data_IF_149906466625
#
_entry.id   IF_149906466625
#
_cell.length_a   1.000
_cell.length_b   1.000
_cell.length_c   1.000
_cell.angle_alpha   90.00
_cell.angle_beta   90.00
_cell.angle_gamma   90.00
#
_symmetry.space_group_name_H-M   'P 1'
#
loop_
_entity.id
_entity.type
_entity.pdbx_description
1 polymer ?
#
# COMPACT_ATOMS: atom_id res chain seq x y z
N UNK A 1 -19.18 51.30 45.49
CA UNK A 1 -18.18 51.60 46.28
C UNK A 1 -16.60 51.75 45.06
N UNK A 2 -16.39 52.63 44.02
CA UNK A 2 -15.34 53.40 44.30
C UNK A 2 -14.09 52.60 44.39
N UNK A 3 -13.07 53.23 44.07
CA UNK A 3 -12.68 54.85 43.16
C UNK A 3 -11.38 53.98 41.69
N UNK A 4 -11.57 54.75 40.84
CA UNK A 4 -10.75 54.91 39.42
C UNK A 4 -9.61 56.00 40.31
N UNK A 5 -8.53 56.38 39.89
CA UNK A 5 -7.45 56.63 39.44
C UNK A 5 -6.65 56.72 38.28
N UNK A 6 -6.61 57.57 37.00
CA UNK A 6 -5.57 57.78 36.29
C UNK A 6 -4.52 58.88 36.69
N UNK A 7 -3.27 58.44 35.93
CA UNK A 7 -2.93 59.68 35.38
C UNK A 7 -1.50 59.03 35.02
N UNK A 8 -1.46 59.38 33.47
CA UNK A 8 -0.76 60.39 32.57
C UNK A 8 1.29 60.52 33.01
N UNK A 9 1.58 60.20 32.18
CA UNK A 9 1.93 61.00 31.52
C UNK A 9 3.88 61.23 31.16
N UNK A 10 4.61 61.55 30.45
CA UNK A 10 5.29 62.51 29.56
C UNK A 10 7.46 62.05 30.47
N UNK A 11 7.80 61.40 29.60
CA UNK A 11 8.42 62.52 28.50
C UNK A 11 9.85 61.64 27.78
N UNK A 12 10.05 61.62 26.82
CA UNK A 12 11.35 62.21 25.65
C UNK A 12 13.05 61.29 26.72
N UNK A 13 13.71 61.09 25.68
CA UNK A 13 14.50 61.21 24.97
C UNK A 13 15.44 60.29 24.54
N UNK A 14 15.37 60.55 22.85
CA UNK A 14 16.63 59.32 22.72
C UNK A 14 18.13 60.09 22.81
N UNK A 15 19.09 59.39 22.48
CA UNK A 15 19.79 59.19 21.66
C UNK A 15 20.64 58.20 21.15
N UNK A 16 21.03 58.27 19.79
CA UNK A 16 22.01 58.12 18.82
C UNK A 16 21.95 56.62 18.71
N UNK A 17 22.36 56.39 17.19
CA UNK A 17 22.43 55.30 16.60
C UNK A 17 23.91 54.47 16.54
N UNK A 18 23.73 53.47 16.98
CA UNK A 18 24.50 52.36 16.27
C UNK A 18 24.10 51.12 15.23
N UNK A 19 24.28 51.93 14.10
CA UNK A 19 24.13 50.72 13.19
C UNK A 19 25.01 49.27 13.33
N UNK A 20 24.94 48.46 13.99
CA UNK A 20 25.62 47.02 13.66
C UNK A 20 24.80 46.06 12.47
N UNK A 21 24.86 46.72 11.32
CA UNK A 21 24.63 45.73 10.32
C UNK A 21 25.28 44.34 10.38
N UNK A 22 23.84 43.41 11.18
CA UNK A 22 24.33 41.85 11.48
C UNK A 22 23.78 41.36 10.25
N UNK A 23 24.38 41.47 9.13
CA UNK A 23 24.01 40.56 7.99
C UNK A 23 23.85 38.85 8.90
N UNK A 24 22.57 38.57 8.32
CA UNK A 24 21.82 37.14 8.05
C UNK A 24 23.20 36.54 7.73
N UNK A 25 23.56 35.11 7.68
CA UNK A 25 24.57 34.29 7.55
C UNK A 25 23.12 33.59 7.52
N UNK A 26 22.88 33.06 6.33
CA UNK A 26 21.73 32.42 5.76
C UNK A 26 22.82 31.30 5.54
N UNK A 27 22.30 29.87 6.55
CA UNK A 27 22.65 28.61 6.28
C UNK A 27 22.04 28.46 5.56
N UNK A 28 22.30 28.22 4.03
CA UNK A 28 21.85 26.95 2.76
C UNK A 28 21.70 25.73 3.50
N UNK A 29 20.98 25.20 4.20
CA UNK A 29 20.24 23.83 4.97
C UNK A 29 20.39 23.17 3.24
N UNK A 30 21.30 22.55 2.56
CA UNK A 30 21.36 21.66 1.96
C UNK A 30 20.25 20.41 1.96
N UNK A 31 18.88 20.69 1.53
CA UNK A 31 18.19 19.72 1.75
C UNK A 31 18.42 18.41 0.84
N UNK A 32 18.51 17.42 1.60
CA UNK A 32 19.77 16.08 1.34
C UNK A 32 18.06 15.91 0.12
N UNK A 33 18.65 14.96 -1.12
CA UNK A 33 17.64 14.86 -2.12
C UNK A 33 16.56 14.02 -1.31
N UNK A 34 15.45 14.20 -1.30
CA UNK A 34 14.51 13.38 -0.96
C UNK A 34 14.36 12.16 -1.99
N UNK A 35 14.29 10.96 -1.13
CA UNK A 35 13.85 9.62 -2.08
C UNK A 35 12.88 9.70 -2.25
N UNK A 36 12.71 10.41 -3.59
CA UNK A 36 11.36 10.34 -4.83
C UNK A 36 11.71 8.54 -5.14
N UNK A 37 10.29 8.00 -4.15
CA UNK A 37 9.79 6.90 -4.52
C UNK A 37 10.37 6.29 -6.08
N UNK A 38 10.79 5.36 -7.19
CA UNK A 38 10.81 5.12 -8.54
C UNK A 38 9.04 5.38 -8.63
N UNK A 39 8.96 6.19 -9.75
CA UNK A 39 7.48 6.43 -10.48
C UNK A 39 7.44 5.21 -11.06
N UNK A 40 6.60 4.38 -10.87
CA UNK A 40 6.47 3.38 -11.77
C UNK A 40 6.27 3.24 -13.16
N UNK A 41 6.84 3.14 -13.65
CA UNK A 41 6.54 3.14 -15.35
C UNK A 41 5.77 2.03 -16.40
N UNK A 42 4.39 1.82 -16.88
CA UNK A 42 3.67 1.12 -16.73
C UNK A 42 4.07 0.60 -18.45
N UNK A 43 4.72 -0.86 -18.10
CA UNK A 43 5.14 -1.84 -19.50
C UNK A 43 4.07 -2.31 -19.92
N UNK A 44 3.35 -1.86 -21.17
CA UNK A 44 1.75 -2.06 -21.29
C UNK A 44 2.20 -3.48 -22.30
N UNK A 45 3.91 -3.80 -22.45
CA UNK A 45 3.76 -4.74 -23.66
C UNK A 45 3.78 -6.25 -23.16
N UNK A 46 3.50 -6.38 -21.80
CA UNK A 46 4.09 -7.91 -21.00
C UNK A 46 2.48 -8.82 -21.21
N UNK A 47 1.52 -7.87 -21.36
CA UNK A 47 0.08 -8.55 -20.71
C UNK A 47 -0.16 -9.36 -21.85
N UNK A 48 -0.18 -10.08 -23.11
CA UNK A 48 -0.19 -11.05 -23.99
C UNK A 48 0.69 -12.12 -23.22
N UNK A 49 1.83 -11.75 -23.10
CA UNK A 49 2.28 -12.86 -22.49
C UNK A 49 1.99 -13.58 -21.11
N UNK A 50 1.75 -12.82 -20.62
CA UNK A 50 1.02 -12.91 -19.11
C UNK A 50 -0.04 -14.47 -19.27
N UNK A 51 -0.92 -13.66 -20.55
CA UNK A 51 -2.25 -14.17 -20.07
C UNK A 51 -1.89 -15.95 -21.46
N UNK A 52 -1.01 -15.94 -22.11
CA UNK A 52 -0.65 -16.81 -22.38
C UNK A 52 -0.15 -18.06 -21.35
N UNK A 53 0.72 -17.37 -20.47
CA UNK A 53 1.56 -18.57 -19.46
C UNK A 53 0.19 -18.57 -18.77
N UNK A 54 -0.64 -17.93 -18.21
CA UNK A 54 -2.05 -18.58 -17.63
C UNK A 54 -2.90 -19.17 -18.31
N UNK A 55 -3.01 -19.48 -19.51
CA UNK A 55 -3.87 -20.04 -20.35
C UNK A 55 -2.76 -21.69 -20.28
N UNK A 56 -1.82 -21.45 -20.50
CA UNK A 56 -0.90 -23.04 -20.42
C UNK A 56 -1.15 -23.74 -19.05
N UNK A 57 -1.37 -23.13 -18.12
CA UNK A 57 -1.75 -23.90 -16.61
C UNK A 57 -3.07 -23.89 -16.57
N UNK A 58 -3.96 -23.62 -18.02
CA UNK A 58 -5.72 -24.26 -17.98
C UNK A 58 -6.64 -22.64 -16.59
N UNK A 59 -5.57 -21.91 -15.96
CA UNK A 59 -6.30 -20.54 -15.21
C UNK A 59 -7.28 -20.51 -15.76
N UNK A 60 -8.56 -20.47 -15.36
CA UNK A 60 -9.67 -19.64 -15.89
C UNK A 60 -9.43 -17.92 -15.37
N UNK A 61 -9.43 -17.26 -16.05
CA UNK A 61 -9.70 -15.87 -15.59
C UNK A 61 -10.32 -15.28 -16.36
N UNK A 62 -11.02 -13.93 -15.48
CA UNK A 62 -11.80 -12.73 -16.30
C UNK A 62 -11.12 -11.50 -16.36
N UNK A 63 -10.73 -10.51 -17.34
CA UNK A 63 -10.39 -10.03 -17.03
C UNK A 63 -11.54 -8.08 -16.75
N UNK A 64 -10.89 -7.93 -15.46
CA UNK A 64 -12.01 -6.69 -15.05
C UNK A 64 -11.46 -5.26 -15.43
N UNK A 65 -12.21 -4.24 -15.36
CA UNK A 65 -12.27 -2.78 -15.98
C UNK A 65 -10.68 -2.36 -15.45
N UNK A 66 -10.18 -2.73 -14.50
CA UNK A 66 -8.99 -2.20 -14.24
C UNK A 66 -7.62 -3.00 -15.14
N UNK A 67 -8.30 -3.93 -15.73
CA UNK A 67 -7.01 -4.74 -17.17
C UNK A 67 -6.70 -5.84 -15.58
N UNK A 68 -6.73 -6.21 -14.49
CA UNK A 68 -6.65 -7.26 -14.06
C UNK A 68 -7.29 -8.21 -14.01
N UNK A 69 -6.52 -9.62 -14.07
CA UNK A 69 -6.87 -10.82 -14.42
C UNK A 69 -7.32 -11.58 -12.72
N UNK A 70 -8.78 -11.50 -12.92
CA UNK A 70 -9.72 -12.28 -11.76
C UNK A 70 -10.30 -13.84 -12.04
N UNK A 71 -9.59 -14.45 -10.55
CA UNK A 71 -9.44 -15.59 -10.46
C UNK A 71 -10.94 -15.56 -9.47
N UNK A 72 -11.51 -16.61 -9.47
CA UNK A 72 -12.19 -17.41 -8.59
C UNK A 72 -12.25 -18.73 -8.14
N UNK A 73 -11.57 -18.92 -6.48
CA UNK A 73 -11.61 -19.82 -6.20
C UNK A 73 -12.90 -20.38 -5.13
N UNK A 74 -12.84 -21.60 -5.58
CA UNK A 74 -14.29 -22.43 -4.67
C UNK A 74 -14.16 -23.41 -3.73
N UNK A 75 -14.21 -23.56 -2.58
CA UNK A 75 -13.91 -24.21 -1.50
C UNK A 75 -15.19 -25.26 -1.36
N UNK A 76 -15.69 -26.14 -2.20
CA UNK A 76 -17.03 -26.85 -2.27
C UNK A 76 -17.61 -28.08 -1.05
N UNK A 77 -16.61 -27.93 -0.22
CA UNK A 77 -16.10 -28.81 0.99
C UNK A 77 -16.83 -28.10 1.69
N UNK A 78 -16.28 -26.69 2.33
CA UNK A 78 -16.01 -25.85 2.87
C UNK A 78 -17.05 -24.39 2.09
N UNK A 79 -17.88 -24.68 1.10
CA UNK A 79 -19.43 -23.97 0.61
C UNK A 79 -18.20 -22.27 1.12
N UNK A 80 -16.85 -22.47 0.78
CA UNK A 80 -16.30 -20.77 0.63
C UNK A 80 -15.74 -20.45 -0.87
N UNK A 81 -15.61 -19.68 -0.50
CA UNK A 81 -15.14 -18.80 -2.37
C UNK A 81 -14.23 -17.91 -1.86
N UNK A 82 -13.40 -17.23 -3.11
CA UNK A 82 -12.28 -16.19 -2.69
C UNK A 82 -11.83 -15.94 -4.18
N UNK A 83 -11.84 -14.59 -4.38
CA UNK A 83 -11.08 -13.92 -5.00
C UNK A 83 -9.48 -13.86 -5.11
N UNK A 84 -8.85 -13.93 -6.32
CA UNK A 84 -7.61 -13.42 -6.22
C UNK A 84 -7.47 -13.13 -7.69
N UNK A 85 -6.08 -12.36 -7.85
CA UNK A 85 -5.82 -11.34 -8.70
C UNK A 85 -4.42 -11.18 -9.35
N UNK A 86 -4.01 -10.98 -10.24
CA UNK A 86 -2.62 -11.14 -11.17
C UNK A 86 -3.00 -9.34 -11.95
N UNK A 87 -2.01 -8.76 -11.13
CA UNK A 87 -1.76 -7.35 -11.52
C UNK A 87 -1.96 -7.67 -13.42
N UNK A 88 -3.01 -6.50 -13.94
CA UNK A 88 -2.65 -6.25 -15.07
C UNK A 88 -1.20 -5.85 -16.10
N UNK A 89 -0.31 -4.87 -14.99
CA UNK A 89 0.31 -4.29 -15.42
C UNK A 89 1.35 -4.37 -14.25
N UNK A 90 3.04 -4.61 -14.84
CA UNK A 90 3.61 -4.68 -14.31
C UNK A 90 4.60 -3.52 -13.71
N UNK A 91 4.72 -3.22 -12.58
CA UNK A 91 5.75 -2.40 -12.09
C UNK A 91 7.51 -2.68 -12.58
N UNK A 92 8.01 -1.68 -13.36
CA UNK A 92 9.44 -1.34 -13.83
C UNK A 92 10.58 -0.83 -12.50
N UNK A 93 11.29 -1.86 -12.51
CA UNK A 93 12.13 -1.63 -11.01
C UNK A 93 13.82 -1.77 -11.76
N UNK A 94 14.64 -1.08 -12.08
CA UNK A 94 15.60 -1.22 -13.02
C UNK A 94 15.42 -1.75 -14.46
N UNK A 95 16.22 -2.87 -14.46
CA UNK A 95 15.99 -3.65 -15.46
C UNK A 95 15.14 -4.80 -15.21
N UNK A 96 14.55 -4.99 -14.01
CA UNK A 96 13.44 -5.51 -14.09
C UNK A 96 11.72 -5.00 -14.03
N UNK A 97 10.81 -6.12 -14.24
CA UNK A 97 9.72 -5.81 -13.97
C UNK A 97 9.17 -6.72 -12.78
N UNK A 98 8.13 -6.26 -12.18
CA UNK A 98 7.50 -6.82 -10.88
C UNK A 98 5.99 -6.95 -11.13
N UNK A 99 5.44 -7.73 -10.73
CA UNK A 99 3.90 -7.93 -11.29
C UNK A 99 3.41 -8.71 -9.56
N UNK A 100 2.06 -8.09 -9.00
CA UNK A 100 1.49 -8.42 -7.79
C UNK A 100 0.57 -9.45 -8.45
N UNK A 101 0.52 -10.35 -7.15
CA UNK A 101 -0.64 -11.27 -7.51
C UNK A 101 -1.17 -11.11 -5.95
N UNK A 102 -2.75 -10.90 -5.72
CA UNK A 102 -3.26 -10.31 -4.80
C UNK A 102 -4.55 -11.30 -4.74
N UNK A 103 -5.07 -10.72 -3.24
CA UNK A 103 -6.19 -11.30 -2.85
C UNK A 103 -7.37 -10.61 -1.45
N UNK A 104 -8.72 -9.74 -1.88
CA UNK A 104 -8.62 -9.11 -0.66
C UNK A 104 -8.96 -10.31 0.32
N UNK A 105 -8.73 -9.25 1.44
CA UNK A 105 -9.13 -10.73 2.60
C UNK A 105 -10.48 -9.71 3.63
N UNK A 106 -10.19 -8.18 4.09
CA UNK A 106 -11.44 -7.63 4.83
C UNK A 106 -10.96 -6.62 4.76
N UNK A 107 -12.70 -5.41 4.63
CA UNK A 107 -12.19 -4.04 4.77
C UNK A 107 -11.68 -3.24 6.16
N UNK A 108 -11.23 -2.48 5.53
CA UNK A 108 -10.40 -1.78 6.76
C UNK A 108 -11.20 -1.07 7.66
N UNK A 109 -11.65 -1.34 9.26
CA UNK A 109 -12.42 -0.45 9.67
C UNK A 109 -12.20 1.10 10.09
N UNK A 110 -13.18 1.69 10.44
CA UNK A 110 -13.38 3.28 10.27
C UNK A 110 -12.68 3.72 11.59
N UNK A 111 -11.43 4.63 11.21
CA UNK A 111 -10.35 4.45 12.19
C UNK A 111 -8.70 3.62 12.24
N UNK A 112 -8.97 2.68 10.80
CA UNK A 112 -7.91 1.42 10.76
C UNK A 112 -8.08 0.27 11.58
N UNK A 113 -7.33 -0.43 11.47
CA UNK A 113 -6.77 -1.82 12.58
C UNK A 113 -6.24 -1.23 13.98
N UNK A 114 -7.08 -1.97 15.05
CA UNK A 114 -6.11 -2.16 16.15
C UNK A 114 -5.04 -2.13 16.50
N UNK A 115 -3.96 -2.17 17.24
CA UNK A 115 -2.56 -1.98 17.66
C UNK A 115 -2.31 -3.98 17.51
N UNK A 116 -3.51 -4.09 18.38
CA UNK A 116 -3.10 -5.77 18.09
C UNK A 116 -3.11 -6.68 17.10
N UNK A 117 -4.32 -5.73 16.32
CA UNK A 117 -4.49 -6.21 14.99
C UNK A 117 -3.74 -6.44 13.95
N UNK A 118 -3.03 -4.64 13.59
CA UNK A 118 -1.96 -4.84 13.07
C UNK A 118 -0.62 -5.24 13.35
N UNK A 119 -0.54 -5.46 14.71
CA UNK A 119 1.35 -6.55 15.31
C UNK A 119 0.93 -8.35 14.57
N UNK A 120 -0.47 -8.65 14.86
CA UNK A 120 -1.14 -9.95 14.53
C UNK A 120 -0.39 -10.14 12.66
N UNK A 121 -1.28 -9.04 12.01
CA UNK A 121 -1.06 -8.80 10.54
C UNK A 121 0.54 -8.98 9.92
N UNK A 122 0.84 -8.45 10.40
CA UNK A 122 2.66 -7.84 10.69
C UNK A 122 3.68 -9.57 10.55
N UNK A 123 3.49 -10.05 11.80
CA UNK A 123 3.41 -11.34 12.39
C UNK A 123 3.55 -12.42 11.86
N UNK A 124 2.28 -12.33 11.33
CA UNK A 124 1.67 -13.79 10.02
C UNK A 124 2.53 -12.94 8.34
N UNK A 125 2.82 -11.61 8.40
CA UNK A 125 3.29 -11.81 6.99
C UNK A 125 4.98 -12.15 7.08
N UNK A 126 5.54 -12.06 8.18
CA UNK A 126 6.99 -12.33 8.81
C UNK A 126 7.10 -14.20 8.67
N UNK A 127 5.80 -15.29 8.86
CA UNK A 127 5.68 -16.25 8.65
C UNK A 127 5.68 -17.21 7.39
N UNK A 128 5.18 -15.93 6.60
CA UNK A 128 4.60 -17.01 5.46
C UNK A 128 5.99 -16.08 4.74
N UNK A 129 6.35 -17.34 3.68
CA UNK A 129 7.27 -17.43 2.30
C UNK A 129 7.06 -16.67 1.80
N UNK A 130 6.03 -16.61 1.41
CA UNK A 130 6.23 -15.45 -0.21
C UNK A 130 4.83 -14.34 0.41
N UNK A 131 4.97 -13.02 0.11
CA UNK A 131 4.04 -11.94 0.66
C UNK A 131 3.52 -11.87 1.45
N UNK A 132 2.58 -11.05 1.93
CA UNK A 132 2.27 -10.34 3.03
C UNK A 132 1.29 -9.79 3.26
N UNK A 133 0.61 -8.66 4.05
CA UNK A 133 -0.47 -7.86 4.33
C UNK A 133 -0.34 -6.37 3.69
N UNK A 134 -0.66 -6.27 3.17
CA UNK A 134 -1.13 -4.53 2.75
C UNK A 134 -2.13 -3.54 2.77
N UNK A 135 -2.52 -2.75 2.82
CA UNK A 135 -3.77 -1.80 2.70
C UNK A 135 -3.14 -1.28 1.69
N UNK A 136 -4.84 -1.29 1.04
CA UNK A 136 -4.65 -0.25 -0.40
C UNK A 136 -5.87 0.15 -0.31
N UNK A 137 -6.08 1.56 -0.69
CA UNK A 137 -7.25 2.17 -0.08
C UNK A 137 -8.35 1.87 1.51
N UNK A 138 -9.70 1.14 1.31
CA UNK A 138 -10.45 0.90 2.41
C UNK A 138 -10.34 -0.33 2.67
N UNK A 139 -9.28 -1.33 1.66
CA UNK A 139 -9.44 -2.80 2.03
C UNK A 139 -7.82 -3.17 2.05
N UNK A 140 -7.85 -4.36 3.27
CA UNK A 140 -6.77 -5.30 3.41
C UNK A 140 -6.59 -6.41 2.32
N UNK A 141 -5.48 -6.50 1.83
CA UNK A 141 -5.43 -6.99 0.82
C UNK A 141 -3.72 -8.35 0.97
N UNK A 142 -3.93 -9.68 0.81
CA UNK A 142 -2.26 -10.51 0.68
C UNK A 142 -1.98 -10.23 -0.30
N UNK A 143 -0.71 -9.70 -0.34
CA UNK A 143 -0.10 -9.47 -2.01
C UNK A 143 1.16 -10.27 -1.68
N UNK A 144 1.57 -11.20 -3.14
CA UNK A 144 2.99 -11.37 -3.48
C UNK A 144 2.97 -10.65 -4.83
N UNK A 145 4.31 -10.65 -4.66
CA UNK A 145 4.98 -9.43 -5.59
C UNK A 145 6.55 -10.29 -6.23
N UNK A 146 6.03 -10.87 -7.78
CA UNK A 146 7.07 -11.96 -8.49
C UNK A 146 7.49 -10.92 -9.47
N UNK A 147 8.86 -11.50 -10.12
CA UNK A 147 9.15 -11.11 -11.21
C UNK A 147 8.40 -11.08 -12.24
N UNK A 148 8.03 -10.42 -13.03
CA UNK A 148 7.77 -10.44 -14.36
C UNK A 148 7.54 -11.58 -15.34
N UNK A 149 8.85 -11.84 -15.21
CA UNK A 149 9.13 -13.19 -16.20
C UNK A 149 9.02 -14.26 -15.76
N UNK A 150 8.58 -14.87 -14.60
CA UNK A 150 8.08 -15.96 -13.58
C UNK A 150 7.28 -16.79 -14.86
N UNK A 151 7.03 -17.79 -14.67
CA UNK A 151 6.13 -18.99 -15.28
C UNK A 151 4.91 -18.46 -14.86
N UNK A 152 4.30 -19.87 -15.58
CA UNK A 152 2.96 -19.85 -15.59
C UNK A 152 2.44 -20.73 -14.18
N UNK A 153 2.97 -21.47 -14.33
CA UNK A 153 3.09 -22.23 -12.48
C UNK A 153 3.31 -21.93 -11.22
N UNK A 154 4.41 -20.76 -11.72
CA UNK A 154 4.25 -19.58 -10.10
C UNK A 154 3.20 -18.72 -9.93
N UNK A 155 2.80 -18.28 -11.40
CA UNK A 155 1.62 -17.59 -11.01
C UNK A 155 0.12 -18.00 -10.61
N UNK A 156 0.35 -19.39 -11.04
CA UNK A 156 -0.46 -19.83 -10.34
C UNK A 156 -0.72 -20.72 -8.85
N UNK A 157 0.61 -20.59 -8.39
CA UNK A 157 0.82 -21.04 -7.24
C UNK A 157 0.98 -19.87 -6.63
N UNK A 158 0.97 -18.82 -7.02
CA UNK A 158 0.77 -17.80 -6.20
C UNK A 158 -0.75 -16.92 -5.71
N UNK A 159 -1.51 -17.23 -6.72
CA UNK A 159 -3.06 -17.04 -6.54
C UNK A 159 -3.73 -17.84 -5.74
N UNK A 160 -3.27 -19.56 -5.90
CA UNK A 160 -3.78 -20.63 -4.58
C UNK A 160 -3.14 -19.90 -3.10
N UNK A 161 -2.24 -19.67 -2.98
CA UNK A 161 -1.67 -19.08 -1.87
C UNK A 161 -2.24 -17.96 -1.54
N UNK A 162 -2.00 -17.01 -2.42
CA UNK A 162 -3.18 -15.31 -2.04
C UNK A 162 -4.16 -15.72 -1.27
N UNK A 163 -5.39 -16.79 -2.46
CA UNK A 163 -6.84 -16.80 -2.30
C UNK A 163 -6.77 -17.21 -0.62
N UNK A 164 -6.26 -18.54 -0.50
CA UNK A 164 -6.25 -19.59 0.78
C UNK A 164 -6.26 -18.85 1.70
N UNK A 165 -4.58 -17.89 2.01
CA UNK A 165 -4.42 -17.16 3.32
C UNK A 165 -5.61 -15.76 2.93
N UNK A 166 -5.87 -15.07 2.15
CA UNK A 166 -6.97 -14.33 2.62
C UNK A 166 -8.01 -14.47 2.70
N UNK A 167 -8.54 -16.09 2.40
CA UNK A 167 -9.65 -16.15 3.03
C UNK A 167 -9.70 -16.56 4.25
N UNK A 168 -8.19 -17.51 4.85
CA UNK A 168 -8.48 -17.78 6.34
C UNK A 168 -8.16 -15.82 7.27
N UNK A 169 -7.96 -15.38 6.80
CA UNK A 169 -7.77 -13.88 7.13
C UNK A 169 -9.32 -13.04 7.44
N UNK A 170 -9.74 -13.14 6.26
CA UNK A 170 -11.03 -12.74 6.33
C UNK A 170 -12.19 -13.39 7.42
N UNK A 171 -12.00 -14.94 7.20
CA UNK A 171 -12.57 -15.80 8.45
C UNK A 171 -12.21 -15.45 9.63
N UNK A 172 -11.02 -14.97 10.26
CA UNK A 172 -10.39 -14.40 11.32
C UNK A 172 -11.15 -13.30 12.26
N UNK A 173 -10.92 -12.40 10.64
CA UNK A 173 -11.39 -10.96 11.35
C UNK A 173 -12.85 -10.58 10.98
N UNK A 174 -13.38 -11.24 10.44
CA UNK A 174 -15.08 -10.82 10.21
C UNK A 174 -15.73 -12.01 10.76
N UNK A 175 -15.32 -13.46 10.91
CA UNK A 175 -16.33 -14.63 11.27
C UNK A 175 -16.86 -14.80 9.97
N UNK A 176 -17.35 -14.23 8.82
CA UNK A 176 -17.85 -14.43 7.70
C UNK A 176 -16.77 -14.65 6.25
N UNK A 177 -17.98 -15.36 5.54
CA UNK A 177 -17.80 -15.24 4.06
C UNK A 177 -18.25 -14.92 2.84
N UNK A 178 -17.78 -13.48 2.75
CA UNK A 178 -18.46 -12.35 2.33
C UNK A 178 -17.87 -12.15 0.78
N UNK A 179 -16.57 -12.11 0.67
CA UNK A 179 -15.44 -12.18 -0.56
C UNK A 179 -15.48 -13.19 -1.89
#
# INVERSE_FOLDING_TARGET
>A
MHHRRRFSDLSRLLPLACLLSLSPCALAQDAAPALQPPVAEVVSGAEDTLAQRLDAQGVRYERDDDGDYRVVFAWQQENRSQLAFVAGSANVLGDSAVREVFSPAAPVPAGGFSAEQADMLLRDSQRNVLGGWEIAGDTLFYVIKLHDDADGARFEQALEVAAQLADDMELQLTGEDAL
#
